data_IF_446845621456
#
_entry.id   IF_446845621456
#
_cell.length_a   1.000
_cell.length_b   1.000
_cell.length_c   1.000
_cell.angle_alpha   90.00
_cell.angle_beta   90.00
_cell.angle_gamma   90.00
#
_symmetry.space_group_name_H-M   'P 1'
#
loop_
_entity.id
_entity.type
_entity.pdbx_description
1 polymer ?
#
# COMPACT_ATOMS: atom_id res chain seq x y z
N UNK A 1 22.54 46.32 -9.14
CA UNK A 1 22.79 44.81 -8.88
C UNK A 1 21.44 44.42 -8.15
N UNK A 2 20.63 43.19 -9.62
CA UNK A 2 19.40 42.54 -8.48
C UNK A 2 19.91 41.27 -8.16
N UNK A 3 19.38 41.26 -7.18
CA UNK A 3 20.40 39.72 -6.43
C UNK A 3 18.61 38.73 -7.11
N UNK A 4 19.15 37.71 -7.80
CA UNK A 4 18.54 36.95 -7.99
C UNK A 4 18.13 35.60 -6.64
N UNK A 5 17.04 35.73 -6.73
CA UNK A 5 16.28 34.59 -5.38
C UNK A 5 16.74 33.34 -5.71
N UNK A 6 17.19 33.09 -4.96
CA UNK A 6 17.84 31.57 -4.67
C UNK A 6 17.12 30.95 -4.55
N UNK A 7 16.49 30.09 -5.73
CA UNK A 7 15.52 28.80 -5.82
C UNK A 7 16.21 27.79 -4.52
N UNK A 8 15.46 28.06 -3.18
CA UNK A 8 15.81 27.11 -2.48
C UNK A 8 15.48 25.59 -3.05
N UNK A 9 16.28 24.82 -3.40
CA UNK A 9 16.02 23.16 -3.41
C UNK A 9 15.30 22.66 -2.76
N UNK A 10 13.75 23.36 -2.76
CA UNK A 10 12.57 22.20 -2.23
C UNK A 10 13.06 20.41 -2.59
N UNK A 11 13.30 20.12 -2.07
CA UNK A 11 13.54 18.22 -1.81
C UNK A 11 12.34 17.96 -2.46
N UNK A 12 12.43 17.80 -3.79
CA UNK A 12 11.36 17.16 -5.22
C UNK A 12 11.05 16.03 -4.73
N UNK A 13 9.79 15.80 -3.50
CA UNK A 13 8.86 14.57 -2.90
C UNK A 13 8.88 13.77 -4.02
N UNK A 14 10.23 12.16 -3.81
CA UNK A 14 9.94 11.97 -5.40
C UNK A 14 8.86 10.72 -5.24
N UNK A 15 8.16 10.85 -4.12
CA UNK A 15 7.19 9.90 -3.52
C UNK A 15 5.89 10.62 -3.69
N UNK A 16 5.71 11.46 -5.44
CA UNK A 16 4.33 11.56 -5.77
C UNK A 16 3.72 11.19 -7.14
N UNK A 17 2.30 11.31 -7.34
CA UNK A 17 1.66 10.74 -8.87
C UNK A 17 2.29 10.73 -9.52
N UNK A 18 2.52 11.84 -10.19
CA UNK A 18 3.64 12.55 -11.73
C UNK A 18 4.52 11.69 -11.76
N UNK A 19 5.46 11.25 -10.43
CA UNK A 19 6.38 10.90 -10.43
C UNK A 19 5.89 8.80 -10.63
N UNK A 20 4.89 8.24 -10.16
CA UNK A 20 4.37 7.11 -10.45
C UNK A 20 4.13 6.86 -11.73
N UNK A 21 3.42 7.78 -12.67
CA UNK A 21 2.65 7.66 -13.10
C UNK A 21 3.92 7.65 -14.25
N UNK A 22 4.92 8.30 -14.32
CA UNK A 22 6.17 8.23 -15.42
C UNK A 22 6.76 7.49 -14.94
N UNK A 23 6.93 6.47 -14.08
CA UNK A 23 7.59 5.04 -14.12
C UNK A 23 6.98 4.24 -14.46
N UNK A 24 5.89 4.25 -14.29
CA UNK A 24 5.06 3.39 -15.21
C UNK A 24 5.10 3.15 -16.20
N UNK A 25 5.14 4.28 -17.03
CA UNK A 25 5.23 4.55 -18.27
C UNK A 25 6.74 3.85 -19.15
N UNK A 26 7.71 4.86 -18.39
CA UNK A 26 9.10 4.03 -18.19
C UNK A 26 9.11 2.30 -18.55
N UNK A 27 8.33 1.98 -17.53
CA UNK A 27 8.34 0.49 -17.51
C UNK A 27 7.34 -0.55 -18.34
N UNK A 28 6.16 -0.02 -19.11
CA UNK A 28 5.13 -0.32 -19.92
C UNK A 28 5.91 -0.57 -21.06
N UNK A 29 7.04 0.70 -21.62
CA UNK A 29 7.43 1.37 -22.73
C UNK A 29 8.58 0.42 -22.90
N UNK A 30 8.83 -0.48 -21.73
CA UNK A 30 9.93 -1.24 -21.82
C UNK A 30 11.86 -0.62 -21.55
N UNK A 31 11.52 0.72 -21.33
CA UNK A 31 13.04 1.66 -20.77
C UNK A 31 13.61 1.17 -19.92
N UNK A 32 12.61 0.42 -18.85
CA UNK A 32 13.22 0.00 -17.32
C UNK A 32 13.36 -1.88 -17.93
N UNK A 33 14.11 -2.45 -17.53
CA UNK A 33 14.02 -3.85 -18.05
C UNK A 33 13.71 -4.82 -16.98
N UNK A 34 12.52 -4.42 -16.05
CA UNK A 34 12.30 -4.81 -15.13
C UNK A 34 10.55 -5.03 -14.84
N UNK A 35 10.27 -6.09 -14.44
CA UNK A 35 8.91 -6.20 -14.05
C UNK A 35 7.83 -5.50 -13.46
N UNK A 36 9.17 -5.08 -12.27
CA UNK A 36 8.38 -4.00 -11.25
C UNK A 36 9.39 -3.01 -10.87
N UNK A 37 9.21 -2.10 -10.30
CA UNK A 37 10.06 -0.71 -9.50
C UNK A 37 9.16 -1.05 -8.06
N UNK A 38 9.96 -0.33 -7.12
CA UNK A 38 9.65 -0.33 -5.59
C UNK A 38 10.21 0.84 -5.61
N UNK A 39 9.34 1.87 -5.26
CA UNK A 39 9.97 3.18 -4.76
C UNK A 39 9.65 3.38 -3.25
N UNK A 40 10.40 4.08 -2.36
CA UNK A 40 9.98 4.07 -0.70
C UNK A 40 9.75 5.55 -0.76
N UNK A 41 8.54 6.09 0.43
CA UNK A 41 8.57 7.22 0.81
C UNK A 41 9.67 7.80 1.81
N UNK A 42 10.38 9.06 1.69
CA UNK A 42 11.18 9.38 2.18
C UNK A 42 10.74 10.07 3.69
N UNK A 43 9.13 10.32 3.54
CA UNK A 43 8.22 10.73 4.61
C UNK A 43 7.95 9.78 5.75
N UNK A 44 7.45 8.77 5.43
CA UNK A 44 7.32 8.01 6.06
C UNK A 44 7.79 6.05 5.82
N UNK A 45 8.66 5.95 7.36
CA UNK A 45 9.48 4.78 6.76
C UNK A 45 8.61 3.42 7.05
N UNK A 46 8.83 3.22 6.06
CA UNK A 46 7.95 1.64 5.65
C UNK A 46 6.96 1.36 4.36
N UNK A 47 6.37 2.93 4.23
CA UNK A 47 6.05 3.20 3.37
C UNK A 47 6.38 2.77 1.84
N UNK A 48 5.65 2.10 0.99
CA UNK A 48 6.12 1.60 -0.45
C UNK A 48 5.01 2.21 -1.09
N UNK A 49 5.90 2.38 -2.78
CA UNK A 49 5.27 1.63 -4.04
C UNK A 49 4.92 1.19 -4.68
N UNK A 50 4.46 -0.06 -5.19
CA UNK A 50 4.89 -0.98 -6.36
C UNK A 50 4.23 -1.04 -7.28
N UNK A 51 5.21 -0.32 -8.51
CA UNK A 51 4.88 0.00 -9.84
C UNK A 51 4.85 -1.29 -10.77
N UNK A 52 4.34 -1.66 -11.02
CA UNK A 52 4.20 -2.62 -12.75
C UNK A 52 4.72 -2.58 -13.63
N UNK A 53 4.95 -3.57 -14.78
CA UNK A 53 5.03 -3.24 -15.81
C UNK A 53 3.63 -3.74 -16.73
N UNK A 54 2.72 -3.91 -15.97
CA UNK A 54 1.19 -3.75 -16.59
C UNK A 54 0.72 -2.55 -16.08
N UNK A 55 1.62 -1.44 -15.54
CA UNK A 55 0.46 -0.58 -15.18
C UNK A 55 0.40 -0.03 -13.92
N UNK A 56 -0.01 -1.39 -13.42
CA UNK A 56 -0.72 -1.56 -11.71
C UNK A 56 -0.02 -0.38 -10.60
N UNK A 57 -0.24 0.20 -10.26
CA UNK A 57 0.58 1.22 -8.97
C UNK A 57 0.07 1.02 -7.80
N UNK A 58 0.81 0.46 -6.33
CA UNK A 58 -0.29 -0.07 -5.24
C UNK A 58 0.80 0.41 -4.27
N UNK A 59 0.25 1.05 -2.95
CA UNK A 59 0.47 1.29 -2.03
C UNK A 59 0.85 0.07 -1.27
N UNK A 60 1.97 0.05 -0.17
CA UNK A 60 2.30 -0.87 0.05
C UNK A 60 3.08 -0.61 1.77
N UNK A 61 2.62 -0.95 2.94
CA UNK A 61 3.45 -0.59 4.35
C UNK A 61 4.42 -2.01 4.50
N UNK A 62 5.50 -1.91 4.85
CA UNK A 62 6.47 -2.75 5.91
C UNK A 62 6.31 -2.05 7.37
N UNK A 63 5.98 -3.31 8.20
CA UNK A 63 6.26 -2.45 9.90
C UNK A 63 6.52 -4.06 10.45
N UNK A 64 7.12 -3.19 11.79
CA UNK A 64 7.47 -4.93 12.43
C UNK A 64 6.43 -4.73 13.80
N UNK A 65 6.29 -6.10 14.37
CA UNK A 65 5.48 -6.26 15.39
C UNK A 65 5.83 -7.33 15.76
N UNK A 66 6.67 -7.05 17.03
CA UNK A 66 7.27 -8.80 17.63
C UNK A 66 8.25 -8.73 16.90
N UNK A 67 8.53 -9.98 16.69
CA UNK A 67 9.66 -10.19 16.23
C UNK A 67 9.67 -10.33 14.29
N UNK A 68 8.01 -10.25 13.75
CA UNK A 68 7.54 -10.49 12.70
C UNK A 68 7.67 -8.37 11.81
N UNK A 69 7.42 -8.86 10.38
CA UNK A 69 8.11 -8.05 9.45
C UNK A 69 7.34 -7.93 8.40
N UNK A 70 5.66 -8.25 8.86
CA UNK A 70 4.65 -8.04 7.58
C UNK A 70 4.75 -6.84 6.93
N UNK A 71 4.33 -7.29 5.85
CA UNK A 71 4.18 -6.49 4.61
C UNK A 71 2.43 -6.39 4.09
N UNK A 72 1.90 -5.20 4.38
CA UNK A 72 0.47 -4.84 4.03
C UNK A 72 0.43 -4.03 2.62
N UNK A 73 -0.64 -4.71 1.71
CA UNK A 73 -1.23 -3.39 0.94
C UNK A 73 -2.29 -2.54 1.61
N UNK A 74 -2.11 -1.41 1.46
CA UNK A 74 -2.46 0.00 1.51
C UNK A 74 -3.95 -0.26 0.60
N UNK A 75 -3.59 -0.50 -0.56
CA UNK A 75 -4.86 0.43 -1.43
C UNK A 75 -3.88 0.65 -3.13
N UNK A 76 -4.58 0.93 -4.07
CA UNK A 76 -4.19 1.11 -5.54
C UNK A 76 -4.12 2.71 -5.78
N UNK A 77 -3.55 3.33 -6.82
CA UNK A 77 -3.40 4.95 -7.17
C UNK A 77 -3.91 4.41 -8.63
N UNK A 78 -4.82 5.01 -8.95
CA UNK A 78 -5.44 6.94 -8.46
C UNK A 78 -6.25 6.58 -7.24
N UNK A 79 -6.94 5.61 -6.91
CA UNK A 79 -8.20 5.39 -6.42
C UNK A 79 -7.09 5.78 -5.00
N UNK A 80 -6.31 5.57 -4.13
CA UNK A 80 -6.09 6.13 -2.47
C UNK A 80 -4.55 7.29 -3.13
N UNK A 81 -5.16 8.25 -2.66
CA UNK A 81 -4.19 9.50 -2.58
C UNK A 81 -2.43 9.18 -1.73
N UNK A 82 -1.54 9.98 -2.33
CA UNK A 82 -0.44 10.06 -1.41
C UNK A 82 -0.50 10.28 -0.12
N UNK A 83 -1.37 11.50 0.35
CA UNK A 83 -1.31 11.84 1.60
C UNK A 83 -2.58 10.68 2.54
N UNK A 84 -3.31 10.11 2.31
CA UNK A 84 -4.19 8.99 2.27
C UNK A 84 -3.29 8.06 2.70
N UNK A 85 -2.36 7.37 1.90
CA UNK A 85 -1.46 6.57 1.89
C UNK A 85 -0.45 6.39 2.80
N UNK A 86 -0.13 7.70 3.28
CA UNK A 86 1.28 8.31 4.19
C UNK A 86 0.04 8.10 5.37
N UNK A 87 -0.52 8.47 5.67
CA UNK A 87 -1.34 8.34 7.23
C UNK A 87 -2.11 7.52 7.95
N UNK A 88 -2.44 6.65 6.66
CA UNK A 88 -2.46 5.01 7.02
C UNK A 88 -1.01 4.53 7.21
N UNK A 89 -0.50 4.41 6.74
CA UNK A 89 0.90 4.21 6.91
C UNK A 89 1.28 4.44 8.66
N UNK A 90 1.21 5.62 8.75
CA UNK A 90 1.66 6.04 9.84
C UNK A 90 0.83 5.61 11.25
N UNK A 91 -0.97 5.13 10.87
CA UNK A 91 -1.63 4.40 11.64
C UNK A 91 -1.24 3.15 11.98
N UNK A 92 -0.82 2.22 11.00
CA UNK A 92 -0.83 0.61 10.97
C UNK A 92 0.86 0.72 11.55
N UNK A 93 1.71 1.81 11.33
CA UNK A 93 2.99 1.43 12.40
C UNK A 93 2.76 1.90 13.96
N UNK A 94 2.20 2.96 13.96
CA UNK A 94 1.43 3.05 15.48
C UNK A 94 0.63 2.25 16.27
N UNK A 95 -0.03 1.21 15.60
CA UNK A 95 -0.65 -0.03 16.38
C UNK A 95 0.40 -0.97 16.15
N UNK A 96 1.28 -1.27 15.16
CA UNK A 96 1.84 -2.08 15.33
C UNK A 96 2.94 -1.96 16.65
N UNK A 97 3.46 -0.49 16.89
CA UNK A 97 4.27 -0.38 17.66
C UNK A 97 3.74 -0.38 19.43
N UNK A 98 2.47 -0.36 19.34
CA UNK A 98 2.07 -0.88 20.66
C UNK A 98 1.92 -2.48 20.68
N UNK A 99 2.03 -3.44 19.71
CA UNK A 99 2.31 -4.93 20.09
C UNK A 99 0.74 -5.41 19.29
N UNK A 100 0.15 -4.53 18.44
CA UNK A 100 -1.03 -4.51 17.87
C UNK A 100 -1.04 -5.42 15.88
N UNK A 101 -0.90 -6.21 15.89
CA UNK A 101 -0.72 -6.60 14.38
C UNK A 101 -2.47 -6.44 13.66
N UNK A 102 -2.23 -5.49 12.63
CA UNK A 102 -3.67 -5.40 12.14
C UNK A 102 -4.04 -6.04 10.87
N UNK A 103 -3.04 -7.36 10.61
CA UNK A 103 -2.98 -8.40 9.99
C UNK A 103 -4.41 -9.23 10.51
N UNK A 104 -3.76 -10.10 11.42
CA UNK A 104 -4.31 -11.21 12.63
C UNK A 104 -5.92 -10.57 13.14
N UNK A 105 -5.88 -8.79 13.10
CA UNK A 105 -7.26 -8.78 13.30
C UNK A 105 -8.61 -8.43 12.43
N UNK A 106 -7.77 -8.62 10.89
CA UNK A 106 -8.22 -8.32 9.85
C UNK A 106 -8.74 -10.40 9.50
N UNK A 107 -8.03 -11.19 9.74
CA UNK A 107 -7.69 -12.53 9.33
C UNK A 107 -8.79 -12.78 10.65
N UNK A 108 -9.10 -12.63 11.83
CA UNK A 108 -9.85 -13.20 12.45
C UNK A 108 -11.39 -12.73 12.53
N UNK A 109 -11.20 -11.35 11.82
CA UNK A 109 -12.75 -10.77 11.36
C UNK A 109 -13.15 -11.44 10.18
N UNK A 110 -12.69 -11.72 9.22
CA UNK A 110 -12.48 -12.46 7.58
C UNK A 110 -13.40 -13.76 7.85
N UNK A 111 -12.34 -14.82 9.23
CA UNK A 111 -12.85 -15.92 9.36
C UNK A 111 -13.79 -15.83 10.11
N UNK A 112 -14.76 -15.07 11.06
CA UNK A 112 -15.72 -14.72 11.52
C UNK A 112 -17.17 -15.15 10.28
N UNK A 113 -16.90 -13.72 9.03
CA UNK A 113 -17.70 -13.46 8.57
C UNK A 113 -17.77 -14.71 7.61
N UNK A 114 -16.86 -15.11 7.07
CA UNK A 114 -16.77 -16.96 6.39
C UNK A 114 -17.46 -17.57 7.49
N UNK A 115 -17.38 -17.93 8.44
CA UNK A 115 -18.60 -18.74 9.56
C UNK A 115 -19.87 -18.03 9.26
N UNK A 116 -19.95 -16.98 9.57
CA UNK A 116 -21.80 -16.31 9.38
C UNK A 116 -21.62 -16.84 8.44
N UNK A 117 -21.41 -16.27 6.79
CA UNK A 117 -22.19 -17.00 5.73
C UNK A 117 -22.22 -18.41 5.45
N UNK A 118 -20.77 -19.03 6.02
CA UNK A 118 -21.20 -20.49 5.63
C UNK A 118 -22.41 -21.22 6.15
N UNK A 119 -23.16 -20.60 7.66
CA UNK A 119 -24.37 -20.67 8.03
C UNK A 119 -25.56 -20.38 7.26
N UNK A 120 -25.31 -19.62 6.58
CA UNK A 120 -26.34 -19.14 5.64
C UNK A 120 -26.50 -20.40 4.39
N UNK A 121 -25.02 -20.74 3.82
CA UNK A 121 -25.47 -22.25 3.23
C UNK A 121 -26.14 -23.04 3.66
N UNK A 122 -26.02 -23.17 4.95
CA UNK A 122 -26.25 -24.99 5.17
C UNK A 122 -27.84 -24.90 5.14
N UNK A 123 -28.40 -24.04 5.07
CA UNK A 123 -29.90 -24.14 4.76
C UNK A 123 -30.56 -25.11 3.40
N UNK A 124 -30.32 -25.85 3.29
CA UNK A 124 -30.19 -26.94 1.77
C UNK A 124 -30.28 -28.44 1.77
N UNK A 125 -31.37 -28.37 3.05
CA UNK A 125 -31.85 -29.91 3.15
C UNK A 125 -31.81 -30.67 2.36
N UNK A 126 -31.42 -32.10 1.94
CA UNK A 126 -31.74 -32.34 0.39
C UNK A 126 -33.34 -32.92 0.35
N UNK A 127 -34.07 -32.50 -0.70
CA UNK A 127 -35.35 -33.50 -0.76
C UNK A 127 -35.00 -34.49 -0.87
N UNK A 128 -35.71 -34.89 0.00
CA UNK A 128 -35.82 -36.57 0.12
C UNK A 128 -36.16 -37.16 -0.70
N UNK A 129 -36.03 -38.46 -1.56
CA UNK A 129 -37.02 -38.86 -2.84
C UNK A 129 -38.12 -40.14 -2.57
#
# INVERSE_FOLDING_TARGET
>A
MATRPRKTSQDQDVFNGDMFERLADDLKSGHIPSKKYTLSDTVVTGLRVIIRNTGGISYHVQYTVGDDRPYLKLGDYPDMSVSEARNLARTVTGLAGMGIDVQDGLHERLVRELKAEGLKWRVGRPRRP
#
